data_IF_003114111253
#
_entry.id   IF_003114111253
#
_cell.length_a   1.000
_cell.length_b   1.000
_cell.length_c   1.000
_cell.angle_alpha   90.00
_cell.angle_beta   90.00
_cell.angle_gamma   90.00
#
_symmetry.space_group_name_H-M   'P 1'
#
loop_
_entity.id
_entity.type
_entity.pdbx_description
1 polymer ?
#
# COMPACT_ATOMS: atom_id res chain seq x y z
N UNK A 1 -2.34 11.23 27.01
CA UNK A 1 -3.16 10.91 25.64
C UNK A 1 -2.21 10.23 24.69
N UNK A 2 -0.65 11.25 24.25
CA UNK A 2 0.35 10.72 23.68
C UNK A 2 0.92 9.76 24.29
N UNK A 3 1.33 9.02 25.12
CA UNK A 3 1.74 8.17 25.78
C UNK A 3 1.64 6.73 25.48
N UNK A 4 0.17 6.84 25.30
CA UNK A 4 -0.99 5.66 25.71
C UNK A 4 -0.29 5.17 24.19
N UNK A 5 -0.98 6.11 23.69
CA UNK A 5 -1.26 5.87 21.88
C UNK A 5 0.29 5.65 21.05
N UNK A 6 1.32 6.00 21.37
CA UNK A 6 2.79 5.16 21.64
C UNK A 6 2.91 3.95 22.01
N UNK A 7 2.82 3.61 23.29
CA UNK A 7 2.92 2.45 24.04
C UNK A 7 2.05 1.36 23.03
N UNK A 8 0.80 1.97 22.48
CA UNK A 8 -0.40 0.95 21.82
C UNK A 8 0.47 0.57 20.42
N UNK A 9 0.52 2.07 19.80
CA UNK A 9 1.33 1.05 18.67
C UNK A 9 2.55 0.56 18.55
N UNK A 10 3.83 0.45 19.61
CA UNK A 10 4.59 -0.43 19.82
C UNK A 10 4.62 -1.63 19.91
N UNK A 11 3.39 -2.47 21.05
CA UNK A 11 2.84 -2.96 21.34
C UNK A 11 2.19 -3.83 19.99
N UNK A 12 1.45 -2.75 19.17
CA UNK A 12 1.23 -3.59 18.04
C UNK A 12 2.12 -3.84 16.81
N UNK A 13 3.36 -3.08 16.83
CA UNK A 13 4.45 -3.21 15.64
C UNK A 13 4.91 -4.72 16.37
N UNK A 14 5.69 -4.51 17.60
CA UNK A 14 6.18 -5.69 17.74
C UNK A 14 5.56 -7.35 18.22
N UNK A 15 3.72 -6.65 17.95
CA UNK A 15 3.06 -8.27 17.65
C UNK A 15 3.13 -8.38 16.20
N UNK A 16 3.10 -7.37 15.03
CA UNK A 16 3.38 -7.58 13.37
C UNK A 16 4.62 -8.25 13.43
N UNK A 17 5.84 -7.79 13.82
CA UNK A 17 6.80 -8.39 13.85
C UNK A 17 6.94 -10.35 13.83
N UNK A 18 6.71 -10.24 15.67
CA UNK A 18 6.62 -11.44 15.85
C UNK A 18 5.85 -12.44 15.03
N UNK A 19 5.05 -12.28 13.97
CA UNK A 19 4.10 -12.77 13.07
C UNK A 19 4.86 -12.90 12.17
N UNK A 20 6.24 -12.36 11.80
CA UNK A 20 6.99 -12.61 10.74
C UNK A 20 6.88 -11.74 9.34
N UNK A 21 6.56 -10.86 9.62
CA UNK A 21 5.87 -9.61 8.94
C UNK A 21 7.22 -8.61 8.92
N UNK A 22 8.58 -8.58 9.60
CA UNK A 22 9.60 -7.84 9.53
C UNK A 22 10.01 -7.19 8.38
N UNK A 23 10.61 -7.76 7.22
CA UNK A 23 10.89 -7.80 5.88
C UNK A 23 9.44 -6.55 5.29
N UNK A 24 8.64 -7.04 5.72
CA UNK A 24 7.47 -6.04 5.02
C UNK A 24 7.50 -4.60 5.27
N UNK A 25 7.59 -4.61 6.85
CA UNK A 25 7.99 -3.50 7.56
C UNK A 25 8.93 -2.66 6.82
N UNK A 26 10.25 -3.58 6.89
CA UNK A 26 11.69 -2.94 6.28
C UNK A 26 11.41 -2.50 4.90
N UNK A 27 11.09 -2.93 4.31
CA UNK A 27 10.71 -2.48 2.44
C UNK A 27 9.90 -1.34 2.75
N UNK A 28 8.48 -1.42 3.69
CA UNK A 28 8.28 -0.06 3.55
C UNK A 28 8.91 1.33 4.22
N UNK A 29 9.48 0.94 5.17
CA UNK A 29 10.25 1.81 5.69
C UNK A 29 11.48 2.41 4.49
N UNK A 30 11.96 1.60 4.16
CA UNK A 30 13.29 2.18 2.62
C UNK A 30 12.37 2.50 1.03
N UNK A 31 11.38 2.42 1.18
CA UNK A 31 10.63 2.76 0.21
C UNK A 31 10.55 4.35 -0.01
N UNK A 32 11.35 4.59 -1.38
CA UNK A 32 11.48 6.28 -1.27
C UNK A 32 11.54 6.86 -2.97
N UNK A 33 10.62 7.78 -2.35
CA UNK A 33 9.82 8.07 -4.15
C UNK A 33 11.33 8.76 -4.84
N UNK A 34 12.00 9.24 -4.71
CA UNK A 34 13.33 9.75 -5.12
C UNK A 34 13.93 8.78 -5.82
N UNK A 35 14.11 7.28 -5.92
CA UNK A 35 14.48 6.21 -6.28
C UNK A 35 13.61 5.58 -6.85
N UNK A 36 12.31 6.09 -7.22
CA UNK A 36 11.41 5.37 -8.05
C UNK A 36 12.08 5.59 -9.50
N UNK A 37 11.74 4.55 -9.79
CA UNK A 37 12.05 4.05 -11.73
C UNK A 37 10.95 3.42 -11.76
N UNK A 38 11.00 3.89 -13.61
CA UNK A 38 9.97 2.97 -14.17
C UNK A 38 9.48 1.40 -14.28
N UNK A 39 10.52 0.81 -13.57
CA UNK A 39 10.26 -0.81 -13.32
C UNK A 39 9.76 -0.90 -12.15
N UNK A 40 10.07 -0.25 -11.16
CA UNK A 40 8.91 -0.21 -9.71
C UNK A 40 8.02 0.15 -9.67
N UNK A 41 7.93 1.72 -10.35
CA UNK A 41 6.43 2.11 -10.82
C UNK A 41 5.86 1.20 -11.48
N UNK A 42 5.90 0.59 -12.36
CA UNK A 42 5.20 -0.31 -13.48
C UNK A 42 4.31 -1.79 -12.62
N UNK A 43 5.47 -1.65 -11.80
CA UNK A 43 5.41 -2.94 -10.77
C UNK A 43 4.00 -2.74 -9.82
N UNK A 44 4.44 -1.77 -8.94
CA UNK A 44 3.37 -1.64 -8.17
C UNK A 44 1.90 -0.54 -8.65
N UNK A 45 1.81 0.03 -9.77
CA UNK A 45 0.51 -0.37 -10.52
C UNK A 45 -0.22 -1.24 -10.46
N UNK A 46 0.76 -2.02 -11.13
CA UNK A 46 -0.09 -3.51 -11.43
C UNK A 46 -0.35 -4.45 -10.14
N UNK A 47 0.57 -4.42 -8.94
CA UNK A 47 -0.03 -4.72 -7.98
C UNK A 47 -1.09 -4.33 -7.13
N UNK A 48 -1.21 -2.99 -7.43
CA UNK A 48 -2.37 -2.25 -6.94
C UNK A 48 -3.31 -2.15 -7.54
N UNK A 49 -3.86 -2.58 -9.43
CA UNK A 49 -4.81 -2.61 -10.22
C UNK A 49 -5.06 -3.86 -9.79
N UNK A 50 -4.63 -5.06 -9.75
CA UNK A 50 -4.72 -6.51 -9.13
C UNK A 50 -5.38 -6.98 -8.17
N UNK A 51 -4.76 -6.17 -6.84
CA UNK A 51 -5.09 -5.80 -5.28
C UNK A 51 -6.24 -5.42 -5.27
N UNK A 52 -7.33 -4.38 -6.15
CA UNK A 52 -8.07 -3.84 -6.22
C UNK A 52 -9.78 -4.81 -5.84
N UNK A 53 -10.30 -4.66 -4.87
CA UNK A 53 -11.31 -5.73 -4.65
C UNK A 53 -10.73 -6.90 -4.20
N UNK A 54 -9.21 -7.71 -4.41
CA UNK A 54 -9.31 -8.77 -4.35
C UNK A 54 -8.30 -9.17 -2.84
N UNK A 55 -8.47 -10.39 -2.64
CA UNK A 55 -7.56 -10.52 -1.28
C UNK A 55 -6.61 -10.77 -1.45
N UNK A 56 -5.78 -10.09 -0.98
CA UNK A 56 -4.15 -9.76 -0.86
C UNK A 56 -3.33 -11.12 -1.16
N UNK A 57 -3.71 -11.86 -0.85
CA UNK A 57 -3.36 -13.13 -0.47
C UNK A 57 -3.22 -14.02 -2.04
N UNK A 58 -4.29 -13.44 -2.37
CA UNK A 58 -4.59 -14.30 -3.91
C UNK A 58 -3.73 -13.52 -4.51
N UNK A 59 -3.26 -12.07 -5.08
CA UNK A 59 -2.77 -11.55 -5.97
C UNK A 59 -1.24 -12.26 -5.53
N UNK A 60 -0.87 -12.34 -3.98
CA UNK A 60 0.50 -12.46 -4.21
C UNK A 60 0.94 -13.81 -4.64
N UNK A 61 -0.19 -14.89 -4.82
CA UNK A 61 0.11 -16.13 -5.15
C UNK A 61 0.58 -16.16 -6.56
N UNK A 62 -0.20 -15.02 -7.06
CA UNK A 62 -0.31 -15.08 -8.89
C UNK A 62 0.83 -14.39 -9.19
N UNK A 63 1.16 -13.22 -8.44
CA UNK A 63 2.08 -11.83 -8.64
C UNK A 63 3.50 -12.27 -9.50
N UNK A 64 4.29 -13.20 -9.23
CA UNK A 64 5.29 -14.01 -9.74
C UNK A 64 5.19 -13.80 -11.21
N UNK A 65 3.92 -14.65 -11.12
CA UNK A 65 3.49 -15.24 -12.64
C UNK A 65 3.08 -14.26 -13.41
N UNK A 66 2.08 -12.87 -12.55
CA UNK A 66 2.07 -11.77 -13.88
C UNK A 66 3.10 -11.46 -13.75
N UNK A 67 4.31 -10.77 -13.37
CA UNK A 67 5.36 -10.27 -13.33
C UNK A 67 6.18 -10.76 -14.50
N UNK A 68 6.11 -11.98 -14.91
CA UNK A 68 7.00 -12.77 -15.86
C UNK A 68 6.07 -12.67 -16.84
N UNK A 69 5.11 -12.85 -17.24
CA UNK A 69 4.07 -12.12 -18.25
C UNK A 69 4.31 -10.52 -18.73
N UNK A 70 4.92 -9.91 -17.77
CA UNK A 70 5.00 -8.31 -18.34
C UNK A 70 6.79 -7.82 -18.19
N UNK A 71 7.88 -9.09 -18.43
CA UNK A 71 9.24 -9.04 -18.63
C UNK A 71 9.29 -8.27 -17.34
N UNK A 72 8.82 -8.78 -16.12
CA UNK A 72 9.25 -8.61 -15.28
C UNK A 72 9.36 -6.96 -15.04
N UNK A 73 8.42 -6.19 -15.50
CA UNK A 73 8.25 -4.77 -15.43
C UNK A 73 9.96 -3.84 -15.91
N UNK A 74 10.48 -4.59 -16.60
CA UNK A 74 11.74 -4.24 -17.33
C UNK A 74 11.51 -2.54 -17.73
N UNK A 75 10.49 -2.75 -18.92
CA UNK A 75 10.02 -1.49 -19.59
C UNK A 75 8.50 -1.32 -19.58
N UNK A 76 8.49 0.37 -19.69
CA UNK A 76 6.87 0.10 -21.01
C UNK A 76 7.03 -0.33 -22.37
N UNK A 77 7.97 0.10 -22.95
CA UNK A 77 8.52 0.38 -23.84
C UNK A 77 8.62 -1.63 -24.56
N UNK A 78 9.13 -2.32 -23.86
CA UNK A 78 9.32 -3.78 -23.97
C UNK A 78 7.52 -4.07 -23.77
N UNK A 79 6.89 -3.80 -22.85
CA UNK A 79 5.33 -4.17 -22.63
C UNK A 79 4.52 -3.77 -23.84
N UNK A 80 4.61 -2.63 -24.73
CA UNK A 80 3.92 -2.15 -25.49
C UNK A 80 4.18 -2.90 -26.87
N UNK A 81 5.31 -3.21 -26.78
CA UNK A 81 5.92 -3.93 -28.07
C UNK A 81 5.21 -5.45 -28.26
N UNK A 82 5.12 -5.47 -27.41
CA UNK A 82 4.66 -7.37 -26.87
C UNK A 82 3.58 -7.49 -26.06
N UNK A 83 2.63 -6.62 -26.30
CA UNK A 83 1.25 -6.51 -25.85
C UNK A 83 0.25 -7.33 -25.65
N UNK A 84 0.27 -7.98 -27.14
CA UNK A 84 -0.90 -9.33 -27.14
C UNK A 84 0.26 -10.14 -26.22
N UNK A 85 0.92 -10.94 -26.40
CA UNK A 85 1.83 -11.68 -25.08
C UNK A 85 1.55 -11.60 -23.97
N UNK A 86 1.59 -10.64 -24.01
CA UNK A 86 1.72 -10.22 -22.37
C UNK A 86 0.35 -10.14 -21.58
N UNK A 87 -0.56 -9.87 -22.60
CA UNK A 87 -2.20 -10.53 -22.60
C UNK A 87 -2.14 -11.54 -22.41
N UNK A 88 -1.80 -12.22 -23.43
CA UNK A 88 -2.50 -13.63 -23.63
C UNK A 88 -1.72 -14.67 -22.24
N UNK A 89 -0.90 -13.99 -22.17
CA UNK A 89 0.20 -14.97 -21.36
C UNK A 89 -0.60 -14.57 -19.70
N UNK A 90 -0.68 -13.31 -18.90
CA UNK A 90 -1.27 -12.69 -17.94
C UNK A 90 -2.64 -13.52 -17.98
N UNK A 91 -3.27 -13.54 -18.82
CA UNK A 91 -4.94 -14.57 -18.54
C UNK A 91 -5.45 -15.33 -18.58
N UNK A 92 -4.24 -16.33 -18.76
CA UNK A 92 -3.95 -17.88 -18.39
C UNK A 92 -3.74 -18.20 -16.77
N UNK A 93 -2.90 -17.13 -16.59
CA UNK A 93 -2.06 -17.00 -15.40
C UNK A 93 -3.62 -16.27 -13.64
N UNK A 94 -4.42 -15.23 -14.57
CA UNK A 94 -5.20 -13.97 -13.65
C UNK A 94 -6.45 -14.14 -14.97
N UNK A 95 -7.73 -14.72 -15.05
CA UNK A 95 -8.39 -14.93 -15.82
C UNK A 95 -9.27 -13.49 -15.47
N UNK A 96 -8.88 -12.48 -15.04
CA UNK A 96 -9.58 -11.03 -15.19
C UNK A 96 -9.31 -10.43 -16.22
N UNK A 97 -9.99 -10.17 -17.37
CA UNK A 97 -9.50 -9.45 -19.09
C UNK A 97 -9.00 -8.07 -18.64
N UNK A 98 -10.29 -7.31 -17.54
CA UNK A 98 -10.37 -5.73 -17.79
C UNK A 98 -9.10 -5.60 -16.99
N UNK A 99 -8.73 -6.10 -15.64
CA UNK A 99 -7.59 -5.68 -14.94
C UNK A 99 -6.29 -6.18 -15.19
N UNK A 100 -6.31 -6.58 -16.55
CA UNK A 100 -4.88 -7.19 -17.35
C UNK A 100 -4.77 -6.08 -18.17
N UNK A 101 -5.68 -5.54 -19.19
CA UNK A 101 -6.01 -4.70 -19.66
C UNK A 101 -5.49 -3.52 -19.58
N UNK A 102 -5.59 -3.73 -17.98
CA UNK A 102 -5.91 -1.97 -17.39
C UNK A 102 -4.16 -1.83 -17.16
N UNK A 103 -3.35 -2.98 -16.89
CA UNK A 103 -2.33 -3.18 -16.62
C UNK A 103 -1.11 -2.40 -17.92
N UNK A 104 -1.67 -3.09 -19.27
CA UNK A 104 -1.45 -2.85 -20.93
C UNK A 104 -1.56 -1.18 -20.64
N UNK A 105 -2.77 -0.96 -20.45
CA UNK A 105 -3.06 0.76 -20.77
C UNK A 105 -1.89 1.41 -19.76
N UNK A 106 -1.83 1.51 -18.57
CA UNK A 106 -0.99 1.60 -17.53
C UNK A 106 0.80 2.01 -18.06
N UNK A 107 0.66 0.75 -19.06
CA UNK A 107 2.16 0.52 -19.69
C UNK A 107 1.97 1.62 -20.75
N UNK A 108 1.10 1.72 -21.57
CA UNK A 108 0.53 2.27 -22.48
C UNK A 108 0.99 4.31 -22.25
N UNK A 109 0.35 4.56 -20.81
CA UNK A 109 0.28 5.74 -20.64
C UNK A 109 1.70 6.17 -20.62
N UNK A 110 2.39 5.97 -19.39
CA UNK A 110 3.98 5.76 -19.14
C UNK A 110 4.92 5.71 -20.11
N UNK A 111 5.04 4.72 -21.70
CA UNK A 111 5.90 4.77 -22.66
C UNK A 111 5.42 5.71 -23.66
N UNK A 112 3.58 6.45 -23.72
CA UNK A 112 3.71 7.81 -24.13
C UNK A 112 4.03 8.93 -24.02
N UNK A 113 4.26 8.99 -22.23
CA UNK A 113 4.59 10.44 -21.34
C UNK A 113 6.32 10.44 -21.42
N UNK A 114 6.62 9.24 -20.93
CA UNK A 114 7.65 8.69 -20.63
C UNK A 114 7.82 9.00 -18.88
N UNK A 115 8.69 7.90 -18.40
CA UNK A 115 8.71 7.76 -17.02
C UNK A 115 8.82 9.17 -16.29
N UNK A 116 10.25 9.38 -16.73
CA UNK A 116 10.75 11.21 -16.21
C UNK A 116 9.48 12.03 -15.98
N UNK A 117 9.27 12.74 -16.68
CA UNK A 117 7.80 13.33 -17.18
C UNK A 117 7.01 13.06 -16.32
N UNK A 118 6.60 12.05 -16.33
CA UNK A 118 5.63 11.41 -15.46
C UNK A 118 5.67 11.42 -14.10
N UNK A 119 6.78 11.01 -13.79
CA UNK A 119 7.30 11.38 -11.95
C UNK A 119 7.42 12.63 -11.56
N UNK A 120 7.87 13.95 -12.68
CA UNK A 120 7.54 15.40 -12.44
C UNK A 120 6.05 15.26 -12.01
N UNK A 121 5.52 14.72 -12.99
CA UNK A 121 3.89 15.45 -12.73
C UNK A 121 3.01 14.74 -11.85
N UNK A 122 3.76 13.19 -11.02
CA UNK A 122 3.19 12.46 -9.48
C UNK A 122 3.70 13.56 -8.98
N UNK A 123 5.06 14.00 -9.25
CA UNK A 123 5.42 14.90 -7.73
C UNK A 123 4.71 16.31 -7.33
N UNK A 124 4.29 16.80 -8.69
CA UNK A 124 3.04 17.75 -8.31
C UNK A 124 2.07 17.56 -7.69
N UNK A 125 1.26 16.84 -8.03
CA UNK A 125 -0.37 16.24 -7.93
C UNK A 125 -0.52 14.85 -7.80
N UNK A 126 -0.08 13.82 -6.62
CA UNK A 126 -0.02 12.74 -6.89
C UNK A 126 -1.35 12.37 -6.82
N UNK A 127 -2.03 12.22 -6.01
CA UNK A 127 -3.88 12.12 -6.45
C UNK A 127 -4.33 12.24 -6.76
N UNK A 128 -4.42 13.42 -8.11
CA UNK A 128 -5.38 13.33 -8.44
C UNK A 128 -4.76 12.68 -10.30
N UNK A 129 -3.14 12.55 -10.28
CA UNK A 129 -2.52 12.29 -11.48
C UNK A 129 -2.06 10.81 -11.10
N UNK A 130 -2.77 10.43 -10.66
CA UNK A 130 -2.66 8.92 -10.30
C UNK A 130 -3.81 8.08 -10.12
N UNK A 131 -5.02 8.57 -9.98
CA UNK A 131 -6.33 8.59 -10.05
C UNK A 131 -6.72 8.63 -11.92
N UNK A 132 -5.81 9.11 -12.75
CA UNK A 132 -6.06 8.99 -13.96
C UNK A 132 -5.62 7.48 -14.68
N UNK A 133 -4.96 6.83 -13.86
CA UNK A 133 -5.43 5.13 -14.30
C UNK A 133 -6.01 4.43 -13.75
N UNK A 134 -6.65 3.52 -14.78
CA UNK A 134 -7.83 2.85 -14.88
C UNK A 134 -7.42 1.89 -13.68
N UNK A 135 -9.34 1.48 -12.11
CA UNK A 135 -9.01 0.69 -11.47
C UNK A 135 -8.49 1.76 -10.31
N UNK A 136 -7.46 3.04 -10.47
CA UNK A 136 -7.16 3.31 -9.45
C UNK A 136 -8.24 4.84 -8.52
N UNK A 137 -9.19 4.01 -7.82
CA UNK A 137 -9.91 5.07 -7.36
C UNK A 137 -9.46 5.87 -5.84
N UNK A 138 -10.36 7.00 -5.52
CA UNK A 138 -10.10 7.72 -4.74
C UNK A 138 -9.41 6.91 -3.29
N UNK A 139 -10.07 6.07 -2.80
CA UNK A 139 -9.07 5.00 -1.93
C UNK A 139 -7.81 4.34 -2.46
N UNK A 140 -7.77 3.36 -3.42
CA UNK A 140 -7.07 2.48 -4.02
C UNK A 140 -5.74 3.48 -4.60
N UNK A 141 -5.70 5.09 -4.82
CA UNK A 141 -4.90 5.45 -4.67
C UNK A 141 -3.77 5.76 -3.85
N UNK A 142 -4.31 5.80 -2.72
CA UNK A 142 -3.52 5.59 -1.21
C UNK A 142 -2.55 4.37 -1.52
N UNK A 143 -3.11 3.56 -2.02
CA UNK A 143 -1.98 2.27 -2.06
C UNK A 143 -1.05 2.37 -2.86
N UNK A 144 -1.16 2.96 -3.95
CA UNK A 144 -0.02 3.78 -4.72
C UNK A 144 0.21 4.28 -4.54
N UNK A 145 0.24 5.56 -4.28
CA UNK A 145 1.33 6.62 -3.64
C UNK A 145 2.12 6.34 -2.41
N UNK A 146 1.80 5.62 -1.41
CA UNK A 146 2.38 4.86 -0.33
C UNK A 146 3.68 3.94 -0.89
N UNK A 147 3.04 2.70 -1.76
CA UNK A 147 3.90 1.90 -2.45
C UNK A 147 5.23 2.51 -3.42
N UNK A 148 5.29 3.56 -3.75
CA UNK A 148 5.67 4.55 -4.90
C UNK A 148 6.45 5.47 -3.50
N UNK A 149 6.62 5.24 -2.14
CA UNK A 149 7.59 5.92 -1.25
C UNK A 149 7.16 7.56 -1.14
N UNK A 150 5.83 8.06 -1.53
CA UNK A 150 5.01 9.60 -1.08
C UNK A 150 4.02 9.17 0.59
N UNK A 151 4.58 10.07 1.27
CA UNK A 151 4.27 9.77 2.75
C UNK A 151 2.54 9.87 2.83
N UNK A 152 1.77 9.00 2.60
CA UNK A 152 0.41 8.83 3.02
C UNK A 152 0.23 7.39 3.22
N UNK A 153 -0.96 7.43 3.97
CA UNK A 153 -1.73 6.11 4.70
C UNK A 153 -3.43 6.29 4.04
N UNK A 154 -3.57 4.88 3.74
CA UNK A 154 -4.33 4.12 2.80
C UNK A 154 -5.74 4.18 4.04
N UNK A 155 -7.08 5.00 3.41
CA UNK A 155 -7.92 5.18 4.30
C UNK A 155 -8.81 4.03 4.35
N UNK A 156 -8.44 2.92 4.48
CA UNK A 156 -9.33 2.07 4.28
C UNK A 156 -9.88 1.23 5.44
N UNK A 157 -11.26 0.52 5.16
CA UNK A 157 -11.68 0.12 6.20
C UNK A 157 -10.99 0.10 7.61
N UNK A 158 -10.19 -0.76 7.79
CA UNK A 158 -9.50 -1.25 9.29
C UNK A 158 -8.79 -0.12 9.77
N UNK A 159 -8.06 0.76 8.86
CA UNK A 159 -7.83 1.98 9.72
C UNK A 159 -8.60 2.86 9.52
N UNK A 160 -9.13 3.21 9.16
CA UNK A 160 -10.71 4.67 9.36
C UNK A 160 -11.50 3.64 10.74
N UNK A 161 -11.56 2.30 11.20
CA UNK A 161 -12.43 1.84 12.26
C UNK A 161 -11.25 2.10 13.65
N UNK A 162 -9.92 1.63 13.29
CA UNK A 162 -8.64 1.77 14.30
C UNK A 162 -8.85 3.45 14.68
N UNK A 163 -8.52 4.90 13.43
CA UNK A 163 -8.51 6.11 13.69
C UNK A 163 -9.71 6.38 14.34
N UNK A 164 -10.90 5.90 14.02
CA UNK A 164 -12.49 6.64 14.75
C UNK A 164 -11.78 6.07 16.15
N UNK A 165 -11.83 4.54 16.85
CA UNK A 165 -11.95 4.34 18.23
C UNK A 165 -10.82 5.09 18.65
N UNK A 166 -9.43 5.49 18.16
CA UNK A 166 -8.38 6.42 18.93
C UNK A 166 -9.11 7.80 19.10
N UNK A 167 -10.55 8.33 18.40
CA UNK A 167 -10.76 9.94 18.36
C UNK A 167 -10.82 10.49 17.38
N UNK A 168 -10.01 10.02 16.11
CA UNK A 168 -9.78 10.81 15.12
C UNK A 168 -10.78 10.44 14.06
N UNK A 169 -11.13 11.63 13.23
CA UNK A 169 -11.85 11.28 11.97
C UNK A 169 -11.16 11.10 10.61
N UNK A 170 -10.08 11.60 10.81
CA UNK A 170 -9.22 11.58 9.52
C UNK A 170 -7.89 10.50 9.74
N UNK A 171 -7.83 9.60 8.96
CA UNK A 171 -6.58 8.34 9.13
C UNK A 171 -5.30 9.13 8.50
N UNK A 172 -5.43 10.08 7.57
CA UNK A 172 -4.12 11.22 7.95
C UNK A 172 -3.32 11.32 9.19
N UNK A 173 -3.89 12.25 9.88
CA UNK A 173 -4.21 12.84 10.50
C UNK A 173 -3.72 12.15 12.20
N UNK A 174 -4.30 11.03 11.89
CA UNK A 174 -3.99 9.76 13.13
C UNK A 174 -3.01 9.19 12.76
N UNK A 175 -2.59 8.57 11.54
CA UNK A 175 -1.05 7.74 11.31
C UNK A 175 -0.32 9.01 11.46
N UNK A 176 0.02 10.20 10.91
CA UNK A 176 1.05 11.33 11.02
C UNK A 176 1.22 11.61 12.96
N UNK A 177 -0.15 11.59 13.57
CA UNK A 177 0.16 11.51 14.88
C UNK A 177 0.90 10.16 15.95
N UNK A 178 0.79 9.42 15.16
CA UNK A 178 1.65 7.71 15.37
C UNK A 178 2.96 7.89 14.87
N UNK A 179 3.51 8.70 13.94
CA UNK A 179 4.60 8.58 12.70
C UNK A 179 5.48 9.63 13.84
N UNK A 180 4.61 11.02 14.22
CA UNK A 180 5.36 12.34 15.30
C UNK A 180 5.93 11.65 16.46
N UNK A 181 5.09 10.98 17.36
CA UNK A 181 5.43 9.99 18.42
C UNK A 181 6.21 8.68 18.34
N UNK A 182 6.34 8.16 17.73
CA UNK A 182 7.06 6.76 17.09
C UNK A 182 8.61 7.49 16.28
N UNK A 183 8.69 7.92 15.56
CA UNK A 183 9.60 8.08 14.75
C UNK A 183 9.77 7.07 13.47
N UNK A 184 8.29 6.45 13.52
CA UNK A 184 8.03 5.55 12.09
C UNK A 184 7.59 6.53 11.36
N UNK A 185 7.41 6.66 9.83
CA UNK A 185 7.13 7.16 8.70
C UNK A 185 5.49 6.71 8.44
N UNK A 186 4.68 7.34 8.03
CA UNK A 186 3.55 7.41 7.78
C UNK A 186 3.04 6.27 7.12
N UNK A 187 3.60 5.95 6.33
CA UNK A 187 3.42 4.52 5.39
C UNK A 187 3.70 2.97 6.29
N UNK A 188 4.87 3.30 7.15
CA UNK A 188 5.37 2.09 8.08
C UNK A 188 4.32 1.91 8.97
N UNK A 189 3.28 3.47 9.87
CA UNK A 189 2.02 3.07 10.28
C UNK A 189 0.91 2.16 9.84
N UNK A 190 0.64 2.84 8.91
CA UNK A 190 0.00 2.12 7.83
C UNK A 190 -0.04 0.86 7.96
N UNK A 191 0.84 0.40 7.53
CA UNK A 191 1.45 -1.15 7.14
C UNK A 191 1.26 -1.92 8.17
N UNK A 192 1.48 -1.36 9.42
CA UNK A 192 1.63 -2.06 10.77
C UNK A 192 0.51 -1.99 10.70
N UNK A 193 -0.29 -1.14 10.99
CA UNK A 193 -1.84 -1.30 12.18
C UNK A 193 -3.00 -2.24 10.57
N UNK A 194 -2.77 -2.28 9.58
CA UNK A 194 -3.30 -2.81 8.52
C UNK A 194 -2.94 -3.74 8.86
N UNK A 195 -1.59 -4.61 9.01
CA UNK A 195 -1.17 -5.87 9.07
C UNK A 195 -1.72 -6.54 10.56
N UNK A 196 -1.54 -5.73 11.29
CA UNK A 196 -2.25 -6.46 12.93
C UNK A 196 -3.92 -6.43 12.53
N UNK A 197 -4.07 -5.78 11.74
CA UNK A 197 -5.38 -5.98 11.58
C UNK A 197 -6.48 -6.91 10.59
N UNK A 198 -5.40 -7.89 10.14
CA UNK A 198 -5.82 -8.75 8.70
C UNK A 198 -5.17 -9.78 9.44
N UNK A 199 -4.50 -10.16 10.60
CA UNK A 199 -4.03 -11.65 11.14
C UNK A 199 -4.19 -11.56 12.66
N UNK A 200 -5.09 -10.56 12.94
CA UNK A 200 -5.53 -10.38 14.38
C UNK A 200 -7.15 -10.38 14.03
N UNK A 201 -8.12 -11.41 14.42
CA UNK A 201 -9.63 -11.33 14.52
C UNK A 201 -9.75 -10.50 15.43
N UNK A 202 -11.19 -9.65 15.66
CA UNK A 202 -11.63 -8.73 16.60
C UNK A 202 -10.39 -8.02 16.83
N UNK A 203 -9.28 -7.39 16.56
CA UNK A 203 -8.31 -6.32 16.61
C UNK A 203 -8.82 -5.13 17.27
N UNK A 204 -10.13 -4.99 17.29
CA UNK A 204 -10.41 -3.43 17.46
C UNK A 204 -10.95 -3.87 19.67
N UNK A 205 -11.61 -4.61 19.87
CA UNK A 205 -11.26 -5.65 21.36
C UNK A 205 -10.06 -5.64 21.87
N UNK A 206 -8.95 -6.69 21.28
CA UNK A 206 -7.87 -6.12 21.49
C UNK A 206 -7.30 -5.17 21.74
N UNK A 207 -7.76 -3.97 21.25
CA UNK A 207 -7.19 -2.83 21.21
C UNK A 207 -7.86 -1.94 22.74
N UNK A 208 -8.82 -2.18 23.06
CA UNK A 208 -10.10 -1.65 24.47
C UNK A 208 -9.73 -2.64 25.52
N UNK A 209 -8.81 -3.61 25.19
CA UNK A 209 -7.83 -4.56 26.68
C UNK A 209 -7.16 -3.70 26.74
N UNK A 210 -6.18 -3.65 25.67
CA UNK A 210 -5.14 -2.76 26.29
C UNK A 210 -5.20 -1.24 26.89
N UNK A 211 -6.00 -1.09 26.22
CA UNK A 211 -6.44 0.71 26.97
C UNK A 211 -6.95 0.25 28.37
N UNK A 212 -7.44 -0.77 28.69
CA UNK A 212 -8.11 -0.92 30.40
C UNK A 212 -6.78 -1.53 30.98
N UNK A 213 -5.90 -2.25 30.29
CA UNK A 213 -4.86 -2.34 30.95
C UNK A 213 -3.55 -1.13 31.21
N UNK A 214 -3.74 -0.46 30.31
CA UNK A 214 -2.37 0.87 30.35
C UNK A 214 -3.17 2.01 31.49
N UNK A 215 -4.49 2.36 31.59
CA UNK A 215 -5.11 2.78 32.51
C UNK A 215 -5.05 2.53 34.03
N UNK A 216 -4.86 1.13 34.38
CA UNK A 216 -5.35 0.80 35.42
C UNK A 216 -3.29 0.71 35.75
N UNK A 217 -2.41 0.23 34.75
CA UNK A 217 -1.36 0.11 35.28
C UNK A 217 -0.95 1.90 35.40
N UNK A 218 -1.33 2.97 34.89
CA UNK A 218 -0.69 4.59 35.28
C UNK A 218 -1.82 4.85 36.47
N UNK A 219 -2.64 4.43 36.83
CA UNK A 219 -3.62 5.06 37.89
C UNK A 219 -2.96 4.25 39.13
N UNK A 220 -2.34 3.04 39.10
CA UNK A 220 -1.89 2.40 40.38
C UNK A 220 -0.57 2.83 40.90
#
# INVERSE_FOLDING_TARGET
>A
MSNKLASKYSFIKNYVIKRGFTEEISWQANVCFNELDERIFLREIAWVILSSGMKETIIRNIFDKISESFFNWTSSKLIIKNKDKCFYKAIKCFNNKNKISAIIMAAEKVNKIGFHQLKKIISENPIDKLQEFYYIGPVTVYHLVKNIGLPYAKPDRHLKRIAKKEGYSDVQKFCNDVSILTGDSKPVVDIVFWRFATITPDYLNVLSIFDEEYDNFVSG
#
